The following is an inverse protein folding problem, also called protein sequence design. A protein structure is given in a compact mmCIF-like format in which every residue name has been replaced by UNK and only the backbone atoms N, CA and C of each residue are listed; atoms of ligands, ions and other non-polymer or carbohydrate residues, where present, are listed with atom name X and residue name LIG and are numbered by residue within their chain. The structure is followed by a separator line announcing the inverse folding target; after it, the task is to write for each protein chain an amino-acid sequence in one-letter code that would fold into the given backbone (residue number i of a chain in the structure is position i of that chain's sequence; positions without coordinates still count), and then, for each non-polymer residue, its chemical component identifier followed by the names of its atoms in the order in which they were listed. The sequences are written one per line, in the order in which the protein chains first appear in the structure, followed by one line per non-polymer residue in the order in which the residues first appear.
data_IF_946791392055
#
_entry.id   IF_946791392055
#
_cell.length_a   1.000
_cell.length_b   1.000
_cell.length_c   1.000
_cell.angle_alpha   90.00
_cell.angle_beta   90.00
_cell.angle_gamma   90.00
#
_symmetry.space_group_name_H-M   'P 1'
#
loop_
_entity.id
_entity.type
_entity.pdbx_description
1 polymer ?
#
# COMPACT_ATOMS: atom_id res chain seq x y z
N UNK A 1 -10.19 12.03 0.50
CA UNK A 1 -8.68 12.41 0.51
C UNK A 1 -8.43 11.42 1.58
N UNK A 2 -7.52 10.75 1.58
CA UNK A 2 -6.82 10.06 2.79
C UNK A 2 -6.97 10.39 4.35
N UNK A 3 -6.57 11.77 4.59
CA UNK A 3 -5.82 12.82 5.72
C UNK A 3 -7.65 13.37 6.17
N UNK A 4 -8.42 13.60 5.04
CA UNK A 4 -9.42 14.24 5.75
C UNK A 4 -10.86 12.93 6.29
N UNK A 5 -10.60 11.44 6.43
CA UNK A 5 -11.37 10.55 6.43
C UNK A 5 -11.45 10.09 8.10
N UNK A 6 -12.99 10.62 8.88
CA UNK A 6 -12.46 10.43 10.47
C UNK A 6 -11.90 9.34 10.88
N UNK A 7 -12.79 7.82 10.06
CA UNK A 7 -13.25 7.02 10.35
C UNK A 7 -11.23 6.49 10.16
N UNK A 8 -10.29 6.80 9.38
CA UNK A 8 -9.05 6.12 8.96
C UNK A 8 -8.51 7.05 10.21
N UNK A 9 -8.70 8.05 10.24
CA UNK A 9 -8.16 8.85 11.35
C UNK A 9 -8.38 7.97 12.89
N UNK A 10 -9.20 7.95 13.05
CA UNK A 10 -9.70 7.00 14.60
C UNK A 10 -9.07 5.49 14.46
N UNK A 11 -8.84 4.89 13.61
CA UNK A 11 -8.42 3.87 13.33
C UNK A 11 -6.57 3.64 13.15
N UNK A 12 -6.41 4.37 12.65
CA UNK A 12 -5.02 4.95 12.42
C UNK A 12 -4.38 5.23 13.02
N UNK A 13 -4.90 6.05 14.69
CA UNK A 13 -4.34 7.01 15.54
C UNK A 13 -2.80 6.37 16.16
N UNK A 14 -3.06 5.10 16.43
CA UNK A 14 -1.71 4.32 16.92
C UNK A 14 -0.55 3.58 15.89
N UNK A 15 -0.89 4.31 14.82
CA UNK A 15 -0.15 3.28 13.39
C UNK A 15 0.64 4.33 12.86
N UNK A 16 2.09 3.98 13.08
CA UNK A 16 3.52 4.90 12.38
C UNK A 16 4.16 3.71 11.71
N UNK A 17 3.93 4.20 10.26
CA UNK A 17 5.20 2.82 9.63
C UNK A 17 5.61 4.13 8.21
N UNK A 18 6.77 3.31 7.79
CA UNK A 18 7.00 3.74 6.63
C UNK A 18 7.06 2.79 5.72
N UNK A 19 5.98 2.19 4.59
CA UNK A 19 6.16 1.09 3.63
C UNK A 19 6.22 1.85 2.50
N UNK A 20 6.68 1.11 1.33
CA UNK A 20 6.69 0.71 -0.30
C UNK A 20 5.50 0.27 -0.94
N UNK A 21 4.75 0.50 -2.09
CA UNK A 21 4.30 -0.16 -2.46
C UNK A 21 4.77 -0.10 -4.20
N UNK A 22 4.49 -1.15 -4.82
CA UNK A 22 5.54 -1.19 -6.02
C UNK A 22 4.77 -1.38 -6.88
N UNK A 23 4.58 -1.09 -7.99
CA UNK A 23 3.12 -1.33 -8.88
C UNK A 23 4.13 -0.78 -10.41
N UNK A 24 4.29 -1.81 -11.79
CA UNK A 24 4.67 -2.21 -13.06
C UNK A 24 6.09 -1.31 -12.79
N UNK A 25 6.69 -1.84 -12.06
CA UNK A 25 8.27 -1.11 -11.51
C UNK A 25 8.16 0.44 -11.28
N UNK A 26 7.67 1.00 -10.78
CA UNK A 26 7.40 1.69 -10.48
C UNK A 26 6.94 1.92 -8.65
N UNK A 27 7.60 2.64 -7.77
CA UNK A 27 7.65 2.36 -6.46
C UNK A 27 7.14 3.75 -6.00
N UNK A 28 6.85 3.56 -4.95
CA UNK A 28 6.16 4.97 -4.08
C UNK A 28 6.39 4.43 -2.76
N UNK A 29 6.88 5.73 -1.92
CA UNK A 29 7.19 5.17 -0.82
C UNK A 29 6.26 6.22 0.48
N UNK A 30 5.92 5.36 0.93
CA UNK A 30 4.71 6.33 2.16
C UNK A 30 5.18 6.43 3.05
N UNK A 31 4.53 7.78 4.15
CA UNK A 31 5.33 7.82 5.27
C UNK A 31 4.07 7.83 6.46
N UNK A 32 3.69 6.99 6.66
CA UNK A 32 2.23 7.04 8.12
C UNK A 32 2.77 7.23 9.28
N UNK A 33 2.15 8.50 10.36
CA UNK A 33 2.53 9.05 11.48
C UNK A 33 1.39 9.09 11.94
N UNK A 34 1.12 8.67 12.68
CA UNK A 34 -0.22 8.66 13.65
C UNK A 34 -1.44 8.62 13.14
N UNK A 35 -1.50 7.60 11.98
CA UNK A 35 -2.70 7.19 11.64
C UNK A 35 -2.75 8.46 10.13
N UNK A 36 -1.43 9.30 10.26
CA UNK A 36 -1.42 10.58 9.19
C UNK A 36 -1.04 10.33 8.08
N UNK A 37 -0.95 10.40 6.66
CA UNK A 37 0.03 10.26 5.36
C UNK A 37 0.56 11.66 5.63
N UNK A 38 2.02 11.58 5.89
CA UNK A 38 2.53 12.46 6.21
C UNK A 38 3.52 13.35 4.99
N UNK A 39 3.84 12.13 4.16
CA UNK A 39 4.80 12.30 2.90
C UNK A 39 4.00 10.64 1.86
N UNK A 40 4.08 11.57 0.92
CA UNK A 40 4.42 10.54 -0.57
C UNK A 40 5.19 11.13 -1.33
N UNK A 41 6.28 9.89 -1.72
CA UNK A 41 6.90 10.48 -3.13
C UNK A 41 7.24 9.18 -3.97
N UNK A 42 7.67 9.26 -4.75
CA UNK A 42 7.93 8.30 -5.51
C UNK A 42 9.76 7.92 -5.27
N UNK A 43 9.61 6.66 -5.52
CA UNK A 43 11.45 6.11 -4.60
C UNK A 43 12.12 5.14 -5.66
N UNK A 44 13.11 5.22 -5.93
CA UNK A 44 13.86 3.48 -6.87
C UNK A 44 13.29 2.36 -6.33
N UNK A 45 13.00 1.43 -6.61
CA UNK A 45 12.64 0.14 -6.85
C UNK A 45 13.58 -0.76 -5.67
N UNK A 46 14.86 -0.63 -5.97
CA UNK A 46 15.88 -0.63 -4.82
C UNK A 46 15.96 0.02 -3.23
N UNK A 47 15.67 1.09 -3.14
CA UNK A 47 15.34 1.83 -1.71
C UNK A 47 14.62 1.34 -0.98
N UNK A 48 13.96 -0.05 -0.60
CA UNK A 48 13.93 -0.71 0.54
C UNK A 48 14.36 0.24 1.87
N UNK A 49 15.92 0.68 1.90
CA UNK A 49 16.16 0.45 2.95
C UNK A 49 15.24 1.37 4.19
N UNK A 50 15.22 0.79 5.26
CA UNK A 50 14.06 2.08 6.11
C UNK A 50 12.41 2.38 6.46
N UNK A 51 12.16 0.91 4.91
CA UNK A 51 10.63 0.83 5.01
C UNK A 51 10.46 -0.61 5.40
N UNK A 52 9.26 -0.78 6.42
CA UNK A 52 8.98 -1.70 7.14
C UNK A 52 8.04 -3.10 6.44
N UNK A 53 7.55 -2.28 5.46
CA UNK A 53 7.44 -3.54 4.27
C UNK A 53 7.21 -3.06 3.12
N UNK A 54 7.72 -3.65 1.78
CA UNK A 54 7.01 -3.51 0.73
C UNK A 54 5.98 -4.23 0.05
N UNK A 55 5.27 -3.69 -0.40
CA UNK A 55 4.04 -4.11 -1.24
C UNK A 55 4.22 -4.48 -2.49
N UNK A 56 4.66 -5.20 -3.16
CA UNK A 56 4.62 -5.71 -4.51
C UNK A 56 3.71 -6.16 -5.49
N UNK A 57 2.46 -5.25 -6.39
CA UNK A 57 1.74 -5.84 -6.71
C UNK A 57 1.70 -5.60 -8.47
N UNK A 58 1.09 -6.58 -8.83
CA UNK A 58 0.86 -6.70 -10.42
C UNK A 58 0.03 -5.47 -10.70
N UNK A 59 0.44 -5.02 -12.32
CA UNK A 59 -0.20 -3.69 -12.75
C UNK A 59 -2.08 -3.92 -12.93
N UNK A 60 -2.01 -5.51 -13.43
CA UNK A 60 -3.58 -5.33 -13.80
C UNK A 60 -4.38 -6.18 -12.46
N UNK A 61 -3.43 -6.29 -11.84
CA UNK A 61 -4.09 -6.51 -10.16
C UNK A 61 -4.49 -5.52 -9.72
N UNK A 62 -3.51 -3.96 -9.68
CA UNK A 62 -3.81 -2.68 -9.33
C UNK A 62 -5.04 -2.13 -9.80
N UNK A 63 -5.11 -2.37 -11.36
CA UNK A 63 -6.35 -1.78 -11.71
C UNK A 63 -7.71 -2.88 -11.28
N UNK A 64 -7.93 -3.76 -11.46
CA UNK A 64 -8.82 -4.51 -10.90
C UNK A 64 -8.98 -4.33 -9.22
N UNK A 65 -8.61 -4.19 -8.34
CA UNK A 65 -8.63 -3.95 -6.87
C UNK A 65 -8.88 -2.29 -6.93
N UNK A 66 -8.77 -1.11 -7.74
CA UNK A 66 -9.61 0.52 -7.52
C UNK A 66 -10.75 -0.11 -8.36
N UNK A 67 -11.39 -1.13 -9.02
CA UNK A 67 -13.06 -1.24 -9.49
C UNK A 67 -13.90 -1.24 -8.15
N UNK A 68 -15.07 -0.12 -8.71
CA UNK A 68 -15.76 0.52 -7.40
C UNK A 68 -16.44 -1.21 -7.67
N UNK A 69 -16.55 -2.42 -7.40
CA UNK A 69 -16.85 -3.37 -7.65
C UNK A 69 -15.62 -4.53 -7.95
N UNK A 70 -14.80 -4.79 -7.29
CA UNK A 70 -13.71 -5.69 -7.94
C UNK A 70 -14.00 -6.93 -7.91
N UNK A 71 -13.26 -7.75 -9.20
CA UNK A 71 -13.56 -9.26 -9.09
C UNK A 71 -13.28 -10.08 -7.85
N UNK A 72 -13.82 -11.18 -8.00
CA UNK A 72 -13.08 -12.32 -6.69
C UNK A 72 -11.72 -11.94 -7.21
N UNK A 73 -10.84 -12.32 -5.56
CA UNK A 73 -9.45 -12.54 -5.69
C UNK A 73 -8.79 -10.85 -5.47
N UNK A 74 -9.42 -10.14 -5.96
CA UNK A 74 -9.33 -8.75 -5.85
C UNK A 74 -9.77 -7.73 -4.42
N UNK A 75 -10.72 -8.21 -4.28
CA UNK A 75 -11.55 -7.41 -2.96
C UNK A 75 -10.87 -6.89 -1.99
N UNK A 76 -9.34 -7.32 -1.29
CA UNK A 76 -8.71 -6.49 -0.57
C UNK A 76 -7.55 -7.10 -0.74
N UNK A 77 -6.41 -6.51 -0.01
CA UNK A 77 -4.83 -6.90 0.16
C UNK A 77 -4.77 -8.02 0.08
N UNK A 78 -5.48 -8.79 1.07
CA UNK A 78 -5.30 -9.84 1.72
C UNK A 78 -5.60 -10.86 0.78
N UNK A 79 -6.37 -10.69 -0.15
CA UNK A 79 -7.13 -11.45 -1.46
C UNK A 79 -5.94 -11.65 -2.50
N UNK A 80 -5.43 -10.65 -2.53
CA UNK A 80 -4.41 -10.16 -3.95
C UNK A 80 -2.86 -10.70 -3.62
N UNK A 81 -2.86 -10.87 -1.82
CA UNK A 81 -1.96 -11.70 -1.18
C UNK A 81 -1.63 -13.23 -1.61
N UNK A 82 -2.72 -13.38 -1.51
CA UNK A 82 -3.36 -15.25 -1.08
C UNK A 82 -3.58 -15.75 -2.91
N UNK A 83 -3.58 -14.93 -3.40
CA UNK A 83 -3.89 -15.41 -4.73
C UNK A 83 -2.71 -14.73 -5.99
N UNK A 84 -1.16 -14.02 -4.76
CA UNK A 84 -0.19 -14.52 -5.37
C UNK A 84 -0.13 -12.90 -6.70
N UNK A 85 -1.01 -12.48 -6.51
CA UNK A 85 -1.21 -10.97 -7.50
C UNK A 85 -0.29 -9.70 -6.91
N UNK A 86 0.17 -9.86 -5.44
CA UNK A 86 0.44 -9.48 -4.81
C UNK A 86 1.80 -9.77 -4.00
N UNK A 87 3.24 -9.43 -3.49
CA UNK A 87 4.18 -10.05 -2.78
C UNK A 87 4.05 -8.82 -1.43
N UNK A 88 4.03 -9.46 -0.48
CA UNK A 88 4.58 -8.65 1.06
C UNK A 88 5.88 -9.18 1.03
N UNK A 89 6.93 -7.97 1.35
CA UNK A 89 8.49 -8.37 1.87
C UNK A 89 8.77 -7.25 2.98
N UNK A 90 9.62 -7.85 4.02
CA UNK A 90 9.93 -6.86 4.94
C UNK A 90 10.36 -7.38 5.80
N UNK A 91 10.48 -7.20 7.57
CA UNK A 91 10.59 -7.49 8.46
C UNK A 91 9.33 -7.51 9.24
#
# INVERSE_FOLDING_TARGET
MVNTDPALALLGGYFSVVFIVSIDGQSWRFNIRNGVLSSLSRTPDNESADAGFTLTIEPNSWVRFGEQMPPPAHYDVSAIIEHRYARLSGD
#
